data_IF_345883625612
#
_entry.id   IF_345883625612
#
_cell.length_a   1.000
_cell.length_b   1.000
_cell.length_c   1.000
_cell.angle_alpha   90.00
_cell.angle_beta   90.00
_cell.angle_gamma   90.00
#
_symmetry.space_group_name_H-M   'P 1'
#
loop_
_entity.id
_entity.type
_entity.pdbx_description
1 polymer ?
#
# COMPACT_ATOMS: atom_id res chain seq x y z
N UNK A 1 12.12 2.60 -11.46
CA UNK A 1 10.75 2.34 -11.32
C UNK A 1 10.82 2.33 -9.50
N UNK A 2 11.32 0.89 -9.78
CA UNK A 2 11.38 0.53 -8.26
C UNK A 2 11.84 0.97 -7.20
N UNK A 3 12.77 1.05 -7.44
CA UNK A 3 13.62 2.45 -6.00
C UNK A 3 12.90 3.60 -5.98
N UNK A 4 12.11 4.21 -6.76
CA UNK A 4 11.35 5.45 -6.48
C UNK A 4 10.18 4.81 -5.89
N UNK A 5 9.74 3.94 -5.91
CA UNK A 5 8.37 3.25 -5.34
C UNK A 5 8.44 3.16 -4.12
N UNK A 6 9.66 2.66 -3.60
CA UNK A 6 10.37 2.26 -2.26
C UNK A 6 10.37 3.50 -1.37
N UNK A 7 11.21 4.67 -2.27
CA UNK A 7 10.88 6.20 -1.41
C UNK A 7 9.65 6.68 -1.20
N UNK A 8 9.21 6.53 -2.05
CA UNK A 8 7.64 7.34 -1.79
C UNK A 8 6.80 6.15 -0.96
N UNK A 9 6.65 4.84 -0.84
CA UNK A 9 6.23 4.02 0.06
C UNK A 9 6.82 4.46 1.59
N UNK A 10 8.25 4.51 1.88
CA UNK A 10 8.62 4.72 2.98
C UNK A 10 8.26 6.31 3.80
N UNK A 11 7.93 7.26 2.13
CA UNK A 11 7.63 8.99 2.90
C UNK A 11 6.59 8.94 3.32
N UNK A 12 5.43 8.20 2.86
CA UNK A 12 3.65 8.06 3.03
C UNK A 12 3.69 7.17 4.36
N UNK A 13 4.54 6.20 4.61
CA UNK A 13 4.51 5.58 6.26
C UNK A 13 5.19 6.65 7.23
N UNK A 14 6.25 6.98 6.70
CA UNK A 14 6.44 8.07 7.80
C UNK A 14 5.60 9.40 8.22
N UNK A 15 5.46 9.99 6.99
CA UNK A 15 4.83 11.60 6.79
C UNK A 15 3.19 11.09 7.43
N UNK A 16 2.47 10.20 6.71
CA UNK A 16 0.98 9.64 7.13
C UNK A 16 0.21 8.72 7.97
N UNK A 17 1.09 7.49 8.23
CA UNK A 17 0.87 6.57 8.94
C UNK A 17 1.55 6.44 10.14
N UNK A 18 3.00 6.58 10.90
CA UNK A 18 3.80 6.87 12.04
C UNK A 18 3.35 7.65 12.93
N UNK A 19 3.04 9.05 12.06
CA UNK A 19 2.83 9.80 13.11
C UNK A 19 1.27 9.94 14.05
N UNK A 20 0.55 9.05 13.17
CA UNK A 20 -0.59 7.90 13.87
C UNK A 20 -0.90 7.39 14.31
N UNK A 21 0.03 5.49 14.39
CA UNK A 21 0.41 5.45 15.48
C UNK A 21 -0.02 5.35 16.92
N UNK A 22 -0.66 4.61 17.75
CA UNK A 22 -0.92 4.72 19.02
C UNK A 22 -2.12 5.92 19.00
N UNK A 23 -2.18 6.77 17.85
CA UNK A 23 -3.01 8.20 18.23
C UNK A 23 -3.70 8.26 17.22
N UNK A 24 -4.51 7.54 16.63
CA UNK A 24 -5.50 7.28 15.63
C UNK A 24 -6.66 7.30 15.86
N UNK A 25 -7.69 8.10 15.98
CA UNK A 25 -9.57 7.53 15.76
C UNK A 25 -9.52 6.41 15.21
N UNK A 26 -10.21 5.41 15.34
CA UNK A 26 -10.82 4.96 14.04
C UNK A 26 -12.65 4.22 14.33
N UNK A 27 -13.07 3.61 13.31
CA UNK A 27 -14.63 3.33 13.65
C UNK A 27 -14.43 1.85 12.78
N UNK A 28 -15.94 1.55 12.99
CA UNK A 28 -15.86 0.00 11.98
C UNK A 28 -16.99 0.39 11.11
N UNK A 29 -16.28 -0.28 9.75
CA UNK A 29 -17.17 -0.49 8.55
C UNK A 29 -18.36 -1.08 8.46
N UNK A 30 -18.91 -0.90 7.42
CA UNK A 30 -20.14 -1.80 7.72
C UNK A 30 -19.57 -3.53 8.11
N UNK A 31 -18.68 -3.89 6.96
CA UNK A 31 -18.14 -5.06 7.17
C UNK A 31 -17.82 -5.91 8.35
N UNK A 32 -17.58 -5.02 10.06
CA UNK A 32 -17.29 -4.99 10.81
C UNK A 32 -15.76 -4.95 11.24
N UNK A 33 -15.08 -4.68 9.36
CA UNK A 33 -13.99 -4.26 9.81
C UNK A 33 -13.99 -3.23 10.37
N UNK A 34 -12.35 -2.53 10.35
CA UNK A 34 -12.03 -1.38 10.83
C UNK A 34 -11.00 -0.44 10.01
N UNK A 35 -12.09 0.96 10.37
CA UNK A 35 -11.35 2.13 9.72
C UNK A 35 -10.88 2.84 10.25
N UNK A 36 -9.56 3.37 9.85
CA UNK A 36 -8.61 4.39 10.84
C UNK A 36 -8.54 5.86 9.49
N UNK A 37 -8.01 6.80 10.60
CA UNK A 37 -7.81 7.86 9.87
C UNK A 37 -6.44 7.68 8.75
N UNK A 38 -5.69 7.08 9.26
CA UNK A 38 -4.33 7.09 8.94
C UNK A 38 -4.31 6.03 7.67
N UNK A 39 -5.47 4.91 7.47
CA UNK A 39 -5.87 4.27 6.41
C UNK A 39 -6.31 5.48 5.51
N UNK A 40 -7.28 6.21 5.26
CA UNK A 40 -7.57 7.05 4.52
C UNK A 40 -6.70 8.75 4.24
N UNK A 41 -5.69 8.82 5.31
CA UNK A 41 -4.63 9.75 5.18
C UNK A 41 -3.55 9.18 3.86
N UNK A 42 -3.03 8.26 4.31
CA UNK A 42 -2.25 7.46 3.08
C UNK A 42 -2.40 6.91 2.09
N UNK A 43 -4.08 6.25 1.82
CA UNK A 43 -4.88 6.30 0.67
C UNK A 43 -4.45 7.48 -0.29
N UNK A 44 -5.08 8.68 0.65
CA UNK A 44 -4.82 9.86 -0.14
C UNK A 44 -3.77 10.14 -0.95
N UNK A 45 -3.15 9.94 0.02
CA UNK A 45 -0.91 10.42 -0.32
C UNK A 45 -0.88 9.18 -1.33
N UNK A 46 -1.24 8.16 -1.68
CA UNK A 46 -0.95 7.61 -2.87
C UNK A 46 -1.77 7.53 -4.03
N UNK A 47 -2.60 8.67 -3.77
CA UNK A 47 -3.60 8.55 -4.78
C UNK A 47 -2.52 9.83 -5.69
N UNK A 48 -2.18 10.89 -5.47
CA UNK A 48 -1.36 11.73 -5.11
C UNK A 48 0.00 11.40 -6.19
N UNK A 49 0.66 10.70 -5.09
CA UNK A 49 2.04 10.20 -5.64
C UNK A 49 2.26 9.25 -7.02
N UNK A 50 1.51 7.95 -6.39
CA UNK A 50 1.90 7.05 -8.03
C UNK A 50 2.06 7.56 -9.46
N UNK A 51 0.56 7.95 -9.31
CA UNK A 51 0.44 8.23 -10.79
C UNK A 51 1.56 8.80 -11.83
N UNK A 52 2.55 9.66 -10.88
CA UNK A 52 3.49 10.37 -11.00
C UNK A 52 5.05 9.57 -11.04
N UNK A 53 5.02 8.29 -10.75
CA UNK A 53 5.77 7.36 -11.25
C UNK A 53 4.93 6.33 -12.51
N UNK A 54 4.07 6.01 -13.07
CA UNK A 54 3.28 5.17 -13.64
C UNK A 54 1.75 5.68 -13.76
N UNK A 55 1.68 6.63 -14.77
CA UNK A 55 0.36 7.53 -15.02
C UNK A 55 -0.95 6.23 -15.30
N UNK A 56 -1.38 5.86 -14.71
CA UNK A 56 -2.53 4.76 -14.26
C UNK A 56 -3.44 4.92 -13.06
N UNK A 57 -4.66 4.40 -12.81
CA UNK A 57 -5.47 4.38 -11.88
C UNK A 57 -4.88 4.14 -10.93
N UNK A 58 -5.46 4.09 -9.49
CA UNK A 58 -5.13 3.31 -8.32
C UNK A 58 -6.51 2.93 -7.92
N UNK A 59 -5.93 1.32 -7.13
CA UNK A 59 -7.30 0.83 -6.50
C UNK A 59 -6.76 0.74 -5.03
N UNK A 60 -7.58 1.33 -4.35
CA UNK A 60 -7.82 1.01 -2.61
C UNK A 60 -8.63 0.58 -1.98
N UNK A 61 -8.39 -0.33 -0.68
CA UNK A 61 -9.29 -1.23 -0.41
C UNK A 61 -10.37 -0.40 0.37
N UNK A 62 -10.20 0.87 -0.01
CA UNK A 62 -11.56 1.83 0.91
C UNK A 62 -12.74 1.98 -0.55
N UNK A 63 -12.38 1.55 -1.83
CA UNK A 63 -12.99 2.09 -2.39
C UNK A 63 -14.48 0.88 -2.52
N UNK A 64 -15.68 1.29 -2.77
CA UNK A 64 -16.68 0.48 -3.38
C UNK A 64 -15.81 -0.96 -4.60
N UNK A 65 -16.72 -1.98 -3.60
CA UNK A 65 -16.40 -3.12 -4.66
C UNK A 65 -16.79 -2.86 -6.19
N UNK A 66 -18.04 -2.17 -6.37
CA UNK A 66 -18.18 -1.97 -7.99
C UNK A 66 -16.84 -1.12 -8.65
N UNK A 67 -16.44 -0.40 -7.79
CA UNK A 67 -15.43 0.72 -8.33
C UNK A 67 -14.46 -0.20 -8.82
N UNK A 68 -13.49 -0.85 -7.51
CA UNK A 68 -12.78 -1.87 -7.29
C UNK A 68 -12.67 -2.95 -8.84
N UNK A 69 -14.27 -3.29 -8.93
CA UNK A 69 -14.37 -4.51 -10.15
C UNK A 69 -14.12 -3.52 -11.16
N UNK A 70 -14.67 -2.50 -11.56
CA UNK A 70 -14.78 -1.59 -12.59
C UNK A 70 -12.71 -0.98 -13.12
N UNK A 71 -12.22 -0.64 -12.37
CA UNK A 71 -11.04 -0.43 -12.22
C UNK A 71 -10.13 -1.57 -12.86
N UNK A 72 -10.53 -2.97 -11.77
CA UNK A 72 -10.03 -3.96 -12.61
C UNK A 72 -10.03 -4.74 -13.77
N UNK A 73 -10.91 -4.33 -14.36
CA UNK A 73 -11.71 -4.77 -15.21
C UNK A 73 -11.38 -3.82 -16.77
N UNK A 74 -11.51 -2.77 -16.49
CA UNK A 74 -11.32 -1.85 -17.29
C UNK A 74 -9.65 -1.39 -17.67
N UNK A 75 -8.54 -1.10 -16.99
CA UNK A 75 -7.01 -0.67 -16.61
C UNK A 75 -6.48 -2.18 -16.93
N UNK A 76 -6.75 -2.77 -17.79
CA UNK A 76 -5.36 -3.99 -17.63
C UNK A 76 -4.19 -3.68 -18.36
N UNK A 77 -3.58 -2.32 -18.84
CA UNK A 77 -2.74 -1.85 -19.33
C UNK A 77 -1.78 -1.18 -17.80
N UNK A 78 -2.51 -1.07 -17.11
CA UNK A 78 -1.75 -0.30 -16.18
C UNK A 78 -2.68 -0.11 -14.66
N UNK A 79 -2.47 -0.97 -13.32
CA UNK A 79 -3.09 -0.29 -12.36
C UNK A 79 -2.50 -0.40 -11.15
N UNK A 80 -2.22 0.58 -10.02
CA UNK A 80 -1.39 0.23 -8.60
C UNK A 80 -2.56 -0.10 -7.58
N UNK A 81 -2.17 -1.07 -7.11
CA UNK A 81 -2.99 -1.40 -6.27
C UNK A 81 -2.29 -1.28 -4.72
N UNK A 82 -2.97 -0.35 -3.93
CA UNK A 82 -3.08 0.00 -2.48
C UNK A 82 -3.72 -0.42 -1.47
N UNK A 83 -2.95 -1.27 -0.60
CA UNK A 83 -3.36 -1.37 0.82
C UNK A 83 -2.56 -0.52 1.70
N UNK A 84 -2.81 0.51 2.15
CA UNK A 84 -2.15 1.44 3.05
C UNK A 84 -1.77 0.95 3.99
N UNK A 85 -2.53 0.23 4.96
CA UNK A 85 -2.12 -0.50 6.56
C UNK A 85 -2.82 -2.23 6.13
N UNK A 86 -1.79 -2.79 6.16
CA UNK A 86 -2.35 -4.35 6.15
C UNK A 86 -2.21 -4.68 7.34
N UNK A 87 -3.58 -4.80 8.32
CA UNK A 87 -3.51 -4.90 9.34
C UNK A 87 -3.78 -3.86 10.41
N UNK A 88 -5.02 -3.32 10.28
CA UNK A 88 -5.69 -2.14 10.39
C UNK A 88 -5.82 -2.30 12.46
N UNK A 89 -5.92 -3.45 12.11
CA UNK A 89 -7.00 -4.06 13.75
C UNK A 89 -5.50 -3.66 14.65
N UNK A 90 -4.38 -4.51 14.05
CA UNK A 90 -2.97 -4.43 14.99
C UNK A 90 -2.67 -2.73 15.15
N UNK A 91 -2.73 -1.94 13.96
CA UNK A 91 -2.37 -0.77 14.40
C UNK A 91 -3.09 -0.19 15.21
N UNK A 92 -4.43 0.07 15.13
CA UNK A 92 -4.92 0.56 16.04
C UNK A 92 -4.56 0.32 17.75
N UNK A 93 -4.48 -1.01 17.71
CA UNK A 93 -4.52 -1.65 19.00
C UNK A 93 -3.13 -1.49 19.56
N UNK A 94 -2.35 -0.67 18.78
CA UNK A 94 -0.62 -0.55 18.94
C UNK A 94 -0.15 -1.75 19.15
N UNK A 95 0.11 -2.85 18.52
CA UNK A 95 0.59 -3.98 17.92
C UNK A 95 1.37 -3.51 16.59
N UNK A 96 3.01 -4.00 16.39
CA UNK A 96 3.29 -3.38 15.52
C UNK A 96 3.45 -4.09 14.30
N UNK A 97 2.42 -5.38 14.12
CA UNK A 97 2.56 -6.07 13.49
C UNK A 97 1.53 -5.83 12.32
N UNK A 98 1.75 -4.65 11.29
CA UNK A 98 0.99 -3.75 10.03
C UNK A 98 1.83 -3.71 9.36
N UNK A 99 1.95 -3.59 7.82
CA UNK A 99 2.59 -2.99 6.55
C UNK A 99 1.70 -1.90 5.81
N UNK A 100 2.42 -1.34 4.68
CA UNK A 100 2.23 -0.86 3.27
C UNK A 100 2.30 -1.32 2.55
N UNK A 101 1.51 -1.89 1.63
CA UNK A 101 1.49 -2.63 0.67
C UNK A 101 1.31 -2.23 -0.87
N UNK A 102 2.26 -1.94 -1.52
CA UNK A 102 1.97 -1.32 -3.18
C UNK A 102 2.65 -2.22 -4.25
N UNK A 103 1.34 -2.36 -5.06
CA UNK A 103 1.72 -3.07 -6.54
C UNK A 103 1.68 -2.58 -7.19
N UNK A 104 2.17 -2.64 -8.23
CA UNK A 104 1.83 -2.58 -10.05
C UNK A 104 1.64 -3.12 -10.86
N UNK A 105 -0.12 -3.63 -11.24
CA UNK A 105 -0.54 -4.92 -12.03
C UNK A 105 -0.64 -4.41 -13.37
N UNK A 106 -0.47 -5.39 -14.07
CA UNK A 106 -0.54 -5.29 -15.73
C UNK A 106 -0.69 -6.25 -16.54
N UNK A 107 -1.81 -6.55 -16.90
CA UNK A 107 -2.65 -7.60 -17.79
C UNK A 107 -2.68 -8.90 -16.59
N UNK A 108 -3.34 -8.51 -15.69
CA UNK A 108 -3.48 -9.28 -13.97
C UNK A 108 -2.06 -9.85 -14.02
N UNK A 109 -0.67 -9.10 -14.03
CA UNK A 109 0.22 -9.65 -13.12
C UNK A 109 0.87 -8.59 -12.50
N UNK A 110 1.54 -8.92 -11.42
CA UNK A 110 2.09 -7.89 -10.71
C UNK A 110 3.23 -7.89 -11.26
N UNK A 111 3.97 -6.91 -11.79
CA UNK A 111 4.76 -6.06 -12.49
C UNK A 111 6.01 -5.18 -11.27
N UNK A 112 5.55 -5.24 -10.36
CA UNK A 112 6.43 -4.65 -9.02
C UNK A 112 5.73 -4.42 -8.00
N UNK A 113 6.27 -4.53 -6.48
CA UNK A 113 5.89 -4.64 -5.34
C UNK A 113 6.66 -4.00 -4.41
N UNK A 114 6.12 -3.37 -3.45
CA UNK A 114 6.73 -2.84 -2.50
C UNK A 114 5.39 -3.29 -1.14
N UNK A 115 6.35 -4.11 -0.10
CA UNK A 115 5.86 -4.37 1.39
C UNK A 115 6.74 -3.77 2.22
N UNK A 116 6.03 -2.66 3.20
CA UNK A 116 7.04 -1.98 3.88
C UNK A 116 6.63 -2.13 5.60
N UNK A 117 7.22 -2.47 6.52
CA UNK A 117 6.80 -2.64 7.69
C UNK A 117 7.44 -1.27 8.35
N UNK A 118 7.18 -0.32 8.67
CA UNK A 118 7.29 1.01 8.88
C UNK A 118 8.21 1.02 10.90
N UNK A 119 7.78 0.08 11.07
CA UNK A 119 8.05 -0.19 12.95
C UNK A 119 9.40 -1.18 12.82
N UNK A 120 9.50 -1.88 11.48
CA UNK A 120 10.86 -3.30 11.85
C UNK A 120 11.91 -2.12 10.84
N UNK A 121 11.46 -1.59 10.39
CA UNK A 121 12.25 -0.77 9.27
C UNK A 121 12.33 -2.03 7.99
N UNK A 122 11.62 -3.02 7.83
CA UNK A 122 11.71 -4.13 7.00
C UNK A 122 11.19 -3.40 5.15
N UNK A 123 11.75 -3.46 4.70
CA UNK A 123 10.97 -3.36 3.24
C UNK A 123 11.31 -4.55 2.37
N UNK A 124 10.48 -4.76 1.56
CA UNK A 124 10.49 -6.33 0.78
C UNK A 124 10.17 -5.62 -0.21
N UNK A 125 10.88 -6.02 -1.62
CA UNK A 125 10.22 -5.62 -2.52
C UNK A 125 10.74 -6.40 -3.83
N UNK A 126 9.99 -6.68 -4.67
CA UNK A 126 10.32 -7.11 -6.24
C UNK A 126 9.73 -6.38 -7.66
N UNK A 127 10.48 -6.83 -8.20
CA UNK A 127 10.31 -6.54 -10.12
C UNK A 127 10.21 -8.19 -10.56
N UNK A 128 9.23 -8.18 -11.36
CA UNK A 128 8.98 -9.22 -11.93
C UNK A 128 10.23 -9.86 -13.00
N UNK A 129 10.63 -11.15 -12.72
CA UNK A 129 11.57 -11.51 -13.46
C UNK A 129 13.07 -11.20 -13.05
N UNK A 130 13.32 -10.86 -11.97
CA UNK A 130 14.11 -9.79 -11.14
C UNK A 130 14.28 -10.40 -9.93
N UNK A 131 14.03 -11.29 -9.10
CA UNK A 131 14.07 -11.82 -8.04
C UNK A 131 13.61 -11.05 -6.69
N UNK A 132 13.56 -11.03 -5.68
CA UNK A 132 12.75 -10.59 -4.43
C UNK A 132 13.99 -10.02 -3.30
N UNK A 133 13.55 -9.06 -2.37
CA UNK A 133 14.56 -8.78 -1.64
C UNK A 133 13.85 -8.26 -0.47
N UNK A 134 14.98 -8.12 0.57
CA UNK A 134 14.84 -7.63 1.86
C UNK A 134 15.93 -6.62 2.20
N UNK A 135 15.32 -4.73 2.50
CA UNK A 135 16.75 -4.01 2.62
C UNK A 135 18.05 -4.62 1.62
N UNK A 136 17.86 -4.57 0.61
CA UNK A 136 18.86 -4.73 -0.42
C UNK A 136 19.78 -6.52 -0.19
N UNK A 137 18.96 -7.06 0.25
CA UNK A 137 19.77 -8.83 0.29
C UNK A 137 18.60 -9.83 -0.34
N UNK A 138 18.96 -10.27 -1.20
CA UNK A 138 18.70 -11.51 -2.00
C UNK A 138 17.66 -12.32 -1.22
N UNK A 139 16.37 -12.54 -1.15
CA UNK A 139 15.74 -13.79 -0.44
C UNK A 139 16.17 -15.08 -1.45
N UNK A 140 15.89 -15.78 -0.37
CA UNK A 140 15.67 -17.07 -0.73
C UNK A 140 15.17 -17.66 -1.96
#
# INVERSE_FOLDING_TARGET
>A
MLYRLQKVVRHIAQTEVMPRFLNTPSRRKEDGSVLSEADLAAQTAFAAALPLLEDCPMLGEEMSFQEQTRLWNEHSDGLWIVDPIDGTNNFVNGLPHFAVSVALVKNGHAELGVIYNPVSGECFYAERGKGAFLNGTPLP
#
